data_IF_081624582176
#
_entry.id   IF_081624582176
#
_cell.length_a   1.000
_cell.length_b   1.000
_cell.length_c   1.000
_cell.angle_alpha   90.00
_cell.angle_beta   90.00
_cell.angle_gamma   90.00
#
_symmetry.space_group_name_H-M   'P 1'
#
loop_
_entity.id
_entity.type
_entity.pdbx_description
1 polymer ?
#
# COMPACT_ATOMS: atom_id res chain seq x y z
N UNK A 1 -26.34 65.12 -12.61
CA UNK A 1 -26.00 63.49 -12.43
C UNK A 1 -24.54 63.71 -12.71
N UNK A 2 -23.55 63.86 -11.68
CA UNK A 2 -23.91 63.56 -10.41
C UNK A 2 -24.01 61.66 -10.52
N UNK A 3 -22.68 60.71 -10.29
CA UNK A 3 -22.16 60.76 -9.00
C UNK A 3 -20.16 60.71 -9.05
N UNK A 4 -19.83 60.98 -9.12
CA UNK A 4 -18.35 60.22 -8.29
C UNK A 4 -18.27 59.85 -6.89
N UNK A 5 -17.76 59.24 -6.86
CA UNK A 5 -17.24 58.46 -5.55
C UNK A 5 -15.54 58.06 -5.85
N UNK A 6 -14.72 58.82 -5.73
CA UNK A 6 -13.59 59.21 -4.77
C UNK A 6 -12.89 57.66 -4.24
N UNK A 7 -11.32 57.77 -4.28
CA UNK A 7 -10.85 56.72 -3.69
C UNK A 7 -10.16 57.91 -2.39
N UNK A 8 -10.23 57.21 -1.40
CA UNK A 8 -9.11 57.66 -0.25
C UNK A 8 -10.01 57.15 1.11
N UNK A 9 -9.30 56.35 1.95
CA UNK A 9 -9.04 56.19 3.40
C UNK A 9 -7.90 55.17 3.49
N UNK A 10 -6.55 55.44 3.96
CA UNK A 10 -6.17 55.40 5.08
C UNK A 10 -5.48 53.74 6.04
N UNK A 11 -3.96 53.84 6.39
CA UNK A 11 -3.49 52.85 6.58
C UNK A 11 -4.16 52.60 7.74
N UNK A 12 -3.88 51.18 7.88
CA UNK A 12 -4.07 50.75 9.52
C UNK A 12 -3.59 48.79 9.58
N UNK A 13 -2.06 48.56 9.87
CA UNK A 13 -1.85 47.18 9.92
C UNK A 13 -2.21 46.42 11.30
N UNK A 14 -2.49 45.54 11.52
CA UNK A 14 -2.48 44.60 12.70
C UNK A 14 -1.37 43.68 12.80
N UNK A 15 -0.45 43.94 13.35
CA UNK A 15 0.92 43.47 13.80
C UNK A 15 0.20 42.12 14.95
N UNK A 16 1.02 41.03 15.55
CA UNK A 16 0.38 40.04 15.84
C UNK A 16 -0.18 39.87 17.29
N UNK A 17 -1.00 39.58 17.41
CA UNK A 17 -1.08 38.91 19.09
C UNK A 17 -0.38 37.80 19.25
N UNK A 18 0.82 37.92 19.89
CA UNK A 18 1.64 36.91 20.89
C UNK A 18 0.43 36.29 21.62
N UNK A 19 0.27 35.23 22.13
CA UNK A 19 -0.39 34.57 23.55
C UNK A 19 0.65 33.21 23.33
N UNK A 20 1.72 33.28 24.78
CA UNK A 20 2.09 32.41 25.05
C UNK A 20 1.61 31.78 26.25
N UNK A 21 1.71 30.60 26.67
CA UNK A 21 1.47 29.60 27.99
C UNK A 21 1.80 28.41 26.99
N UNK A 22 3.04 27.75 27.21
CA UNK A 22 3.57 26.89 28.65
C UNK A 22 2.64 25.60 29.00
N UNK A 23 4.15 24.89 29.01
CA UNK A 23 3.80 23.24 29.95
C UNK A 23 2.92 22.04 29.72
N UNK A 24 3.55 21.14 28.96
CA UNK A 24 4.23 19.86 29.42
C UNK A 24 2.98 18.89 29.79
N UNK A 25 3.03 17.88 29.15
CA UNK A 25 2.03 16.80 29.30
C UNK A 25 2.57 15.31 28.15
N UNK A 26 3.74 14.80 28.49
CA UNK A 26 3.77 12.96 27.83
C UNK A 26 2.72 12.29 28.32
N UNK A 27 1.59 12.49 27.34
CA UNK A 27 0.57 11.13 27.50
C UNK A 27 1.41 9.79 27.10
N UNK A 28 1.55 9.37 27.62
CA UNK A 28 1.61 7.78 27.99
C UNK A 28 0.26 7.28 28.79
N UNK A 29 -0.42 6.06 27.78
CA UNK A 29 -1.29 5.54 28.70
C UNK A 29 -1.18 4.83 29.41
N UNK A 30 -1.09 4.36 31.11
CA UNK A 30 -0.55 3.52 31.45
C UNK A 30 -2.51 3.58 32.12
N UNK A 31 -2.68 1.91 32.02
CA UNK A 31 -3.57 0.97 32.20
C UNK A 31 -3.46 -0.07 32.77
N UNK A 32 -3.01 -0.18 34.10
CA UNK A 32 -2.96 -1.09 35.27
C UNK A 32 -4.26 -1.74 35.26
N UNK A 33 -4.63 -2.85 34.35
CA UNK A 33 -5.94 -3.78 34.94
C UNK A 33 -5.22 -5.18 35.53
N UNK A 34 -5.19 -5.15 36.77
CA UNK A 34 -4.86 -7.04 37.53
C UNK A 34 -5.79 -7.29 36.94
N UNK A 35 -5.51 -8.06 35.87
CA UNK A 35 -6.71 -9.87 36.01
C UNK A 35 -5.72 -10.75 36.34
N UNK A 36 -6.47 -11.35 38.00
CA UNK A 36 -6.23 -12.43 38.64
C UNK A 36 -5.97 -13.54 37.24
N UNK A 37 -5.12 -14.27 37.10
CA UNK A 37 -5.32 -15.61 36.31
C UNK A 37 -4.39 -16.48 37.07
N UNK A 38 -5.68 -17.71 38.08
CA UNK A 38 -4.54 -18.74 39.04
C UNK A 38 -3.71 -19.57 37.95
N UNK A 39 -2.17 -19.55 38.73
CA UNK A 39 -1.07 -19.96 38.43
C UNK A 39 -1.52 -21.71 38.66
N UNK A 40 -2.25 -22.29 38.40
CA UNK A 40 -2.10 -23.76 38.40
C UNK A 40 -2.08 -24.89 36.91
N UNK A 41 -1.06 -25.24 36.67
CA UNK A 41 -1.37 -26.47 35.66
C UNK A 41 -0.07 -26.00 34.51
N UNK A 42 0.88 -25.37 34.56
CA UNK A 42 1.96 -25.84 33.06
C UNK A 42 2.99 -26.87 33.89
N UNK A 43 2.66 -28.08 33.75
CA UNK A 43 3.54 -29.30 34.09
C UNK A 43 4.19 -29.32 32.49
N UNK A 44 5.61 -29.00 32.56
CA UNK A 44 6.37 -29.34 31.10
C UNK A 44 6.44 -30.92 30.81
N UNK A 45 6.31 -31.04 29.64
CA UNK A 45 6.84 -32.59 29.44
C UNK A 45 8.34 -32.95 29.63
N UNK A 46 8.35 -34.05 30.25
CA UNK A 46 9.87 -34.39 30.38
C UNK A 46 10.03 -34.98 29.22
N UNK A 47 10.88 -34.21 28.70
CA UNK A 47 11.83 -35.26 27.39
C UNK A 47 12.46 -36.36 27.91
N UNK A 48 11.63 -37.48 27.43
CA UNK A 48 12.44 -38.38 26.79
C UNK A 48 12.85 -38.74 25.55
N UNK A 49 14.53 -38.95 25.61
CA UNK A 49 15.01 -38.41 24.44
C UNK A 49 14.87 -39.23 23.06
N UNK A 50 13.76 -39.35 22.98
CA UNK A 50 13.33 -39.95 21.11
C UNK A 50 12.59 -39.40 20.68
N UNK A 51 13.55 -38.90 19.65
CA UNK A 51 13.33 -38.02 18.50
C UNK A 51 11.64 -38.95 17.61
N UNK A 52 11.15 -38.38 17.40
CA UNK A 52 9.77 -39.13 16.32
C UNK A 52 10.76 -38.58 15.30
N UNK A 53 10.48 -39.76 14.21
CA UNK A 53 11.02 -39.69 13.12
C UNK A 53 9.96 -38.93 11.83
N UNK A 54 10.43 -37.95 11.70
CA UNK A 54 9.40 -37.39 11.15
C UNK A 54 9.06 -38.20 9.62
N UNK A 55 8.20 -38.69 9.23
CA UNK A 55 7.39 -39.28 8.49
C UNK A 55 6.81 -38.40 7.50
N UNK A 56 6.64 -37.73 6.28
CA UNK A 56 5.83 -38.15 5.22
C UNK A 56 6.16 -36.59 4.35
N UNK A 57 6.80 -36.90 3.41
CA UNK A 57 7.16 -34.92 2.27
C UNK A 57 6.10 -35.04 1.54
N UNK A 58 4.55 -35.54 1.95
CA UNK A 58 3.40 -35.27 1.26
C UNK A 58 2.38 -34.30 2.29
N UNK A 59 2.56 -33.68 3.36
CA UNK A 59 1.94 -33.10 4.70
C UNK A 59 2.21 -31.48 3.65
N UNK A 60 0.57 -31.31 2.82
CA UNK A 60 0.16 -29.94 2.28
C UNK A 60 1.12 -29.00 3.29
N UNK A 61 1.76 -28.55 2.23
CA UNK A 61 2.17 -26.96 2.27
C UNK A 61 0.83 -26.50 0.99
N UNK A 62 0.66 -25.71 1.94
CA UNK A 62 -0.67 -24.28 1.62
C UNK A 62 -0.10 -23.70 0.16
N UNK A 63 -0.62 -24.92 -0.69
CA UNK A 63 -0.58 -24.21 -2.17
C UNK A 63 -1.39 -22.36 -2.22
N UNK A 64 -0.84 -21.77 -2.45
CA UNK A 64 -1.56 -20.71 -2.74
C UNK A 64 -1.93 -20.92 -4.21
N UNK A 65 -3.47 -20.70 -4.36
CA UNK A 65 -3.66 -21.27 -5.88
C UNK A 65 -2.95 -21.23 -7.03
N UNK A 66 -3.02 -21.63 -8.01
CA UNK A 66 -1.86 -21.46 -8.93
C UNK A 66 -3.24 -20.17 -9.63
N UNK A 67 -2.48 -18.98 -9.80
CA UNK A 67 -3.31 -17.88 -10.26
C UNK A 67 -4.22 -18.41 -11.43
N UNK A 68 -5.22 -17.94 -11.17
CA UNK A 68 -6.50 -18.60 -12.58
C UNK A 68 -6.44 -17.58 -13.60
N UNK A 69 -5.79 -17.80 -14.40
CA UNK A 69 -5.43 -17.13 -15.97
C UNK A 69 -7.12 -16.43 -16.57
N UNK A 70 -8.11 -16.78 -15.67
CA UNK A 70 -9.73 -16.12 -15.74
C UNK A 70 -9.28 -15.26 -15.04
N UNK A 71 -9.14 -14.53 -13.50
CA UNK A 71 -8.35 -13.75 -12.80
C UNK A 71 -7.65 -12.73 -12.88
N UNK A 72 -6.80 -12.70 -14.53
CA UNK A 72 -6.45 -11.86 -14.40
C UNK A 72 -6.64 -10.59 -15.79
N UNK A 73 -6.24 -9.52 -15.31
CA UNK A 73 -6.27 -8.09 -16.23
C UNK A 73 -8.31 -7.95 -15.87
N UNK A 74 -8.53 -8.29 -14.49
CA UNK A 74 -10.08 -7.91 -13.95
C UNK A 74 -9.33 -6.01 -13.14
N UNK A 75 -11.03 -5.69 -13.60
CA UNK A 75 -11.14 -4.09 -13.29
C UNK A 75 -10.65 -4.44 -11.55
N UNK A 76 -10.04 -3.78 -10.67
CA UNK A 76 -9.88 -3.91 -9.27
C UNK A 76 -11.59 -3.07 -8.74
N UNK A 77 -11.78 -4.39 -7.80
CA UNK A 77 -13.21 -3.74 -6.98
C UNK A 77 -12.78 -3.25 -6.06
N UNK A 78 -13.55 -2.69 -4.95
CA UNK A 78 -13.49 -2.64 -3.60
C UNK A 78 -13.89 -3.89 -2.71
N UNK A 79 -12.81 -4.10 -2.23
CA UNK A 79 -13.16 -5.82 -1.02
C UNK A 79 -12.25 -6.67 -1.67
N UNK A 80 -11.36 -6.66 -2.73
CA UNK A 80 -10.99 -7.59 -3.34
C UNK A 80 -9.69 -7.42 -3.12
N UNK A 81 -8.88 -8.57 -2.91
CA UNK A 81 -6.98 -8.47 -2.79
C UNK A 81 -6.58 -8.68 -4.17
N UNK A 82 -5.41 -8.06 -4.74
CA UNK A 82 -4.75 -8.30 -5.60
C UNK A 82 -3.32 -8.46 -5.75
N UNK A 83 -2.74 -8.99 -6.99
CA UNK A 83 -1.55 -9.07 -6.69
C UNK A 83 -1.32 -8.12 -8.13
N UNK A 84 -0.49 -6.92 -8.14
CA UNK A 84 -0.35 -5.90 -9.18
C UNK A 84 0.71 -6.23 -9.99
N UNK A 85 0.58 -6.47 -11.14
CA UNK A 85 2.09 -7.32 -11.98
C UNK A 85 2.16 -6.09 -13.32
N UNK A 86 3.55 -6.14 -13.44
CA UNK A 86 3.93 -5.68 -14.88
C UNK A 86 3.84 -6.85 -15.88
N UNK A 87 2.82 -6.71 -16.89
CA UNK A 87 2.95 -8.38 -17.94
C UNK A 87 4.20 -8.50 -18.29
N UNK A 88 5.10 -7.30 -19.21
CA UNK A 88 6.15 -7.40 -19.67
C UNK A 88 7.38 -8.64 -18.92
N UNK A 89 7.80 -7.76 -17.25
CA UNK A 89 8.36 -8.06 -16.81
C UNK A 89 8.23 -9.58 -15.84
N UNK A 90 7.33 -9.65 -15.64
CA UNK A 90 6.13 -10.44 -15.17
C UNK A 90 6.90 -10.07 -13.25
N UNK A 91 7.26 -9.19 -13.08
CA UNK A 91 7.55 -8.48 -11.82
C UNK A 91 6.01 -7.89 -11.13
N UNK A 92 5.99 -7.88 -10.03
CA UNK A 92 5.06 -7.55 -8.77
C UNK A 92 5.23 -6.14 -8.13
N UNK A 93 4.69 -5.45 -7.99
CA UNK A 93 4.27 -4.19 -6.59
C UNK A 93 4.33 -4.95 -5.88
N UNK A 94 4.94 -4.65 -4.43
CA UNK A 94 5.22 -5.40 -3.56
C UNK A 94 6.31 -4.77 -2.49
N UNK A 95 6.32 -5.06 -1.16
CA UNK A 95 7.02 -4.57 -0.01
C UNK A 95 8.26 -5.56 0.45
N UNK A 96 9.75 -5.51 0.41
CA UNK A 96 10.65 -5.77 0.32
C UNK A 96 11.55 -5.52 1.72
N UNK A 97 11.66 -5.49 3.11
CA UNK A 97 11.54 -5.05 4.03
C UNK A 97 10.92 -3.83 4.61
N UNK A 98 10.02 -3.17 3.60
CA UNK A 98 9.26 -2.22 4.23
C UNK A 98 9.21 -1.25 2.68
N UNK A 99 10.22 -1.31 2.12
CA UNK A 99 10.68 -0.81 0.46
C UNK A 99 9.84 -1.34 -0.15
N UNK A 100 8.82 -0.11 -0.95
CA UNK A 100 7.84 -0.63 -1.90
C UNK A 100 8.66 -0.47 -3.32
N UNK A 101 8.23 -1.59 -4.14
CA UNK A 101 9.20 -1.52 -5.86
C UNK A 101 8.43 -2.79 -6.75
N UNK A 102 9.32 -3.28 -7.35
CA UNK A 102 8.90 -4.13 -8.13
C UNK A 102 9.96 -5.42 -7.80
N UNK A 103 9.23 -6.57 -7.99
CA UNK A 103 9.94 -7.53 -7.07
C UNK A 103 9.14 -9.28 -8.21
N UNK A 104 10.15 -10.01 -7.96
CA UNK A 104 9.82 -11.22 -8.17
C UNK A 104 8.78 -11.71 -7.41
N UNK A 105 7.79 -12.19 -7.95
CA UNK A 105 6.19 -12.98 -7.17
C UNK A 105 7.02 -14.20 -6.31
N UNK A 106 7.28 -14.66 -7.42
CA UNK A 106 8.11 -16.34 -6.97
C UNK A 106 9.88 -16.51 -7.61
N UNK A 107 10.41 -16.73 -6.46
CA UNK A 107 12.20 -16.96 -6.74
C UNK A 107 11.95 -18.08 -6.54
N UNK A 108 13.04 -18.72 -7.46
CA UNK A 108 14.04 -20.40 -6.78
C UNK A 108 15.63 -19.69 -5.88
N UNK A 109 15.28 -20.75 -5.09
CA UNK A 109 16.40 -21.66 -4.39
C UNK A 109 16.49 -22.97 -3.77
N UNK A 110 17.92 -23.04 -4.16
CA UNK A 110 17.90 -24.65 -4.46
C UNK A 110 16.81 -25.32 -5.27
N UNK A 111 16.28 -24.89 -6.24
CA UNK A 111 15.67 -25.84 -7.24
C UNK A 111 13.90 -25.87 -6.39
N UNK A 112 13.85 -25.34 -5.26
CA UNK A 112 12.15 -24.81 -4.98
C UNK A 112 11.84 -23.45 -5.50
N UNK A 113 10.71 -23.62 -5.28
CA UNK A 113 9.81 -22.54 -6.07
C UNK A 113 9.07 -22.16 -4.16
N UNK A 114 9.94 -20.78 -3.80
CA UNK A 114 9.03 -19.90 -2.78
C UNK A 114 8.48 -18.61 -3.74
N UNK A 115 7.21 -19.00 -2.97
CA UNK A 115 6.33 -17.58 -2.82
C UNK A 115 6.83 -16.58 -1.72
N UNK A 116 7.60 -15.45 -2.47
CA UNK A 116 7.82 -14.34 -1.45
C UNK A 116 6.58 -14.39 -0.55
N UNK A 117 7.13 -14.59 1.03
CA UNK A 117 6.14 -13.66 2.04
C UNK A 117 6.49 -12.33 1.96
N UNK A 118 6.87 -11.62 0.56
CA UNK A 118 6.36 -10.44 0.28
C UNK A 118 5.37 -9.86 0.64
N UNK A 119 5.03 -9.02 1.03
CA UNK A 119 3.94 -7.91 0.83
C UNK A 119 3.22 -7.58 -0.21
N UNK A 120 2.91 -8.31 -1.00
CA UNK A 120 2.59 -8.74 -2.77
C UNK A 120 1.41 -8.38 -2.63
N UNK A 121 0.19 -8.12 -1.83
CA UNK A 121 -1.03 -8.23 -1.66
C UNK A 121 -1.71 -7.47 -1.09
N UNK A 122 -2.27 -6.38 -1.91
CA UNK A 122 -2.66 -5.15 -2.23
C UNK A 122 -4.74 -5.46 -1.77
N UNK A 123 -4.81 -5.09 -0.75
CA UNK A 123 -6.56 -5.12 -0.24
C UNK A 123 -6.85 -3.92 -1.06
N UNK A 124 -8.09 -3.77 -2.14
CA UNK A 124 -8.19 -2.85 -2.67
C UNK A 124 -9.67 -2.10 -1.66
N UNK A 125 -9.33 -0.72 -1.26
CA UNK A 125 -10.20 -0.07 -0.43
C UNK A 125 -11.03 0.71 -1.08
N UNK A 126 -12.15 1.34 -0.97
CA UNK A 126 -12.81 2.23 -1.09
C UNK A 126 -12.95 3.58 -0.08
N UNK A 127 -13.17 4.73 -0.30
CA UNK A 127 -13.36 5.55 0.75
C UNK A 127 -14.73 5.88 0.58
N UNK A 128 -15.17 6.73 1.35
CA UNK A 128 -16.20 7.71 1.45
C UNK A 128 -16.62 8.56 -0.18
N UNK A 129 -15.76 8.94 -0.46
CA UNK A 129 -15.71 9.55 -1.87
C UNK A 129 -15.18 9.07 -2.72
N UNK A 130 -15.31 7.41 -2.61
CA UNK A 130 -15.47 6.23 -4.19
C UNK A 130 -14.19 6.69 -4.74
N UNK A 131 -12.91 7.15 -3.96
CA UNK A 131 -11.54 6.91 -4.51
C UNK A 131 -11.14 5.27 -3.61
N UNK A 132 -10.59 4.59 -4.71
CA UNK A 132 -9.51 3.73 -4.95
C UNK A 132 -8.59 3.54 -3.87
N UNK A 133 -8.11 2.74 -2.98
CA UNK A 133 -6.65 2.79 -2.83
C UNK A 133 -6.18 1.10 -2.40
N UNK A 134 -5.00 0.92 -2.31
CA UNK A 134 -4.03 -0.15 -2.53
C UNK A 134 -3.52 -0.44 -0.61
N UNK A 135 -4.00 -0.93 -0.19
CA UNK A 135 -3.65 -1.71 1.36
C UNK A 135 -2.49 -2.82 1.42
N UNK A 136 -1.72 -2.97 2.12
CA UNK A 136 -1.03 -4.20 2.10
C UNK A 136 -1.57 -5.03 3.02
N UNK A 137 -1.30 -6.49 3.00
CA UNK A 137 -2.42 -7.07 4.06
C UNK A 137 -1.65 -7.22 4.83
N UNK A 138 -0.42 -7.39 4.85
CA UNK A 138 0.90 -7.85 5.77
C UNK A 138 1.38 -6.25 6.61
N UNK A 139 1.56 -5.39 6.50
CA UNK A 139 1.59 -4.26 6.36
C UNK A 139 0.72 -3.31 7.19
N UNK A 140 -0.17 -3.41 6.35
CA UNK A 140 -1.33 -2.28 6.97
C UNK A 140 -1.38 -1.02 5.62
N UNK A 141 -0.43 -0.80 5.16
CA UNK A 141 -0.07 0.11 5.08
C UNK A 141 -0.54 1.00 3.63
N UNK A 142 -0.91 2.27 3.01
CA UNK A 142 -1.40 2.13 1.66
C UNK A 142 -0.07 2.51 1.07
N UNK A 143 -0.47 1.80 -0.34
CA UNK A 143 0.24 2.63 -1.41
C UNK A 143 0.11 3.93 -1.91
N UNK A 144 1.02 5.48 -1.62
CA UNK A 144 0.87 6.27 -2.18
C UNK A 144 1.83 7.58 -2.10
N UNK A 145 1.79 8.86 -2.90
CA UNK A 145 2.97 9.12 -3.52
C UNK A 145 3.60 10.34 -2.54
N UNK A 146 4.87 10.55 -2.61
CA UNK A 146 5.88 11.60 -1.80
C UNK A 146 5.38 12.97 -2.03
N UNK A 147 4.73 13.37 -3.25
CA UNK A 147 4.50 14.79 -3.65
C UNK A 147 5.50 15.67 -4.04
N UNK A 148 6.78 14.86 -3.77
CA UNK A 148 8.19 15.68 -4.37
C UNK A 148 8.51 16.27 -5.65
N UNK A 149 7.91 16.94 -6.22
CA UNK A 149 8.52 17.83 -7.39
C UNK A 149 9.65 17.30 -8.33
N UNK A 150 10.78 17.13 -7.58
CA UNK A 150 12.03 16.74 -8.25
C UNK A 150 12.43 15.45 -7.62
N UNK A 151 11.85 14.26 -7.08
CA UNK A 151 11.68 12.85 -7.26
C UNK A 151 10.47 11.84 -6.83
N UNK A 152 9.09 12.26 -7.73
CA UNK A 152 7.40 12.36 -7.37
C UNK A 152 7.64 10.71 -7.52
N UNK A 153 7.68 10.02 -6.13
CA UNK A 153 7.81 8.63 -5.85
C UNK A 153 6.90 8.23 -5.49
N UNK A 154 6.37 6.77 -5.25
CA UNK A 154 5.62 6.00 -4.50
C UNK A 154 6.09 5.31 -3.87
N UNK A 155 5.22 4.98 -2.41
CA UNK A 155 5.69 4.50 -1.23
C UNK A 155 4.51 3.73 -0.48
N UNK A 156 4.90 3.28 0.74
CA UNK A 156 3.24 2.32 1.05
C UNK A 156 3.90 2.25 2.68
N UNK A 157 3.66 3.60 3.26
CA UNK A 157 4.50 4.27 4.63
C UNK A 157 2.81 4.68 5.04
N UNK A 158 1.71 5.08 4.71
CA UNK A 158 0.22 5.61 5.05
C UNK A 158 -0.19 4.75 5.50
N UNK A 159 -0.85 5.05 7.13
CA UNK A 159 -1.90 4.04 7.90
C UNK A 159 -3.35 4.27 7.18
N UNK A 160 -3.87 5.60 6.56
CA UNK A 160 -4.91 6.33 6.27
C UNK A 160 -4.69 6.54 4.39
N UNK A 161 -5.74 6.37 4.34
CA UNK A 161 -6.52 6.52 2.59
C UNK A 161 -6.83 7.86 2.20
N UNK A 162 -5.86 8.83 2.50
CA UNK A 162 -5.82 10.13 2.28
C UNK A 162 -5.63 10.31 1.17
N UNK A 163 -5.46 11.85 0.78
CA UNK A 163 -5.31 12.18 -1.21
C UNK A 163 -4.30 12.00 -1.63
N UNK A 164 -3.16 11.48 -1.39
CA UNK A 164 -1.66 10.74 -1.87
C UNK A 164 -1.76 9.64 -2.27
N UNK A 165 -2.60 8.84 -1.48
CA UNK A 165 -2.92 7.20 -1.27
C UNK A 165 -4.63 7.07 -2.21
N UNK A 166 -4.88 8.06 -3.17
CA UNK A 166 -6.20 7.92 -3.97
C UNK A 166 -5.90 7.35 -5.14
N UNK A 167 -6.79 6.64 -5.69
CA UNK A 167 -6.49 6.30 -7.27
C UNK A 167 -7.34 5.59 -8.01
N UNK A 168 -7.06 6.38 -9.44
CA UNK A 168 -8.76 5.99 -10.07
C UNK A 168 -7.98 4.69 -10.46
N UNK A 169 -8.05 4.14 -11.47
CA UNK A 169 -7.80 2.51 -12.26
C UNK A 169 -8.74 2.77 -13.35
N UNK A 170 -7.86 2.72 -14.51
CA UNK A 170 -8.56 2.59 -16.13
C UNK A 170 -8.55 1.86 -17.23
N UNK A 171 -9.29 1.11 -17.54
CA UNK A 171 -8.82 -0.08 -18.57
C UNK A 171 -8.18 0.71 -19.62
N UNK A 172 -6.95 0.10 -19.91
CA UNK A 172 -5.72 0.44 -21.28
C UNK A 172 -6.62 -0.31 -22.56
N UNK A 173 -6.86 0.51 -23.70
CA UNK A 173 -7.23 -0.41 -25.11
C UNK A 173 -6.62 -1.74 -25.30
N UNK A 174 -4.67 -1.84 -24.79
CA UNK A 174 -4.33 -3.07 -25.16
C UNK A 174 -4.53 -3.98 -24.32
N UNK A 175 -5.32 -3.88 -23.29
CA UNK A 175 -5.71 -4.96 -22.32
C UNK A 175 -5.05 -4.43 -20.96
N UNK A 176 -5.46 -4.99 -20.03
CA UNK A 176 -4.41 -4.21 -18.40
C UNK A 176 -5.26 -2.76 -18.12
N UNK A 177 -4.96 -2.56 -17.15
CA UNK A 177 -5.34 -1.10 -16.46
C UNK A 177 -4.03 -0.15 -15.96
N UNK A 178 -4.32 1.37 -16.08
CA UNK A 178 -3.46 1.91 -15.98
C UNK A 178 -3.52 2.42 -14.34
N UNK A 179 -2.98 2.74 -13.86
CA UNK A 179 -2.87 3.32 -12.42
C UNK A 179 -3.13 4.81 -12.37
N UNK A 180 -3.97 5.59 -11.87
CA UNK A 180 -4.08 7.30 -11.81
C UNK A 180 -3.81 7.21 -10.43
N UNK A 181 -3.27 8.72 -10.25
CA UNK A 181 -3.11 9.11 -8.74
C UNK A 181 -3.47 10.56 -8.87
N UNK A 182 -4.29 11.22 -8.20
CA UNK A 182 -4.98 12.96 -8.28
C UNK A 182 -3.76 13.35 -7.76
N UNK A 183 -3.79 14.48 -8.82
CA UNK A 183 -2.51 15.59 -8.65
C UNK A 183 -3.43 16.71 -8.75
N UNK A 184 -4.25 17.59 -7.81
CA UNK A 184 -4.56 18.59 -7.62
C UNK A 184 -6.25 18.27 -8.46
N UNK A 185 -6.42 18.99 -9.30
CA UNK A 185 -7.41 19.07 -10.33
C UNK A 185 -7.56 17.77 -11.58
N UNK A 186 -6.16 17.06 -11.69
CA UNK A 186 -6.03 16.16 -12.43
C UNK A 186 -5.35 14.75 -12.34
N UNK A 187 -4.82 13.77 -12.89
CA UNK A 187 -4.76 12.56 -12.64
C UNK A 187 -3.00 12.50 -13.67
N UNK A 188 -2.35 12.16 -12.87
CA UNK A 188 -1.11 11.49 -13.77
C UNK A 188 -1.03 9.83 -13.35
N UNK A 189 0.04 9.48 -14.31
CA UNK A 189 -0.04 7.79 -14.50
C UNK A 189 1.07 7.60 -13.16
N UNK A 190 0.85 6.31 -12.54
CA UNK A 190 2.43 5.86 -12.10
C UNK A 190 3.20 4.85 -14.01
N UNK A 191 3.81 4.95 -13.16
CA UNK A 191 5.18 4.29 -14.47
C UNK A 191 5.79 3.67 -13.20
N UNK A 192 6.90 2.44 -14.03
CA UNK A 192 8.55 1.97 -13.58
C UNK A 192 9.31 2.61 -13.70
N UNK A 193 9.82 2.88 -13.10
CA UNK A 193 11.35 3.87 -12.96
C UNK A 193 12.18 3.89 -12.00
N UNK A 194 13.29 4.89 -11.84
CA UNK A 194 14.19 4.87 -10.53
C UNK A 194 15.33 4.39 -11.64
N UNK A 195 16.57 3.87 -10.74
CA UNK A 195 17.65 3.35 -11.02
C UNK A 195 17.37 1.91 -11.57
N UNK A 196 17.83 0.99 -12.52
CA UNK A 196 17.52 -0.41 -12.75
C UNK A 196 16.15 -0.71 -12.54
N UNK A 197 15.29 0.07 -12.54
CA UNK A 197 13.84 -0.14 -12.84
C UNK A 197 12.84 -1.03 -12.44
N UNK A 198 13.16 -0.43 -10.65
CA UNK A 198 12.50 -1.31 -9.85
C UNK A 198 12.00 -0.25 -8.99
N UNK A 199 11.25 1.27 -9.07
CA UNK A 199 10.90 2.28 -8.74
C UNK A 199 9.58 2.14 -9.22
N UNK A 200 8.71 2.77 -8.57
CA UNK A 200 7.61 3.16 -8.92
C UNK A 200 7.39 4.83 -8.46
N UNK A 201 7.63 5.30 -9.93
CA UNK A 201 7.39 6.73 -9.93
C UNK A 201 6.33 7.54 -11.35
N UNK A 202 5.72 8.55 -10.74
CA UNK A 202 5.05 9.46 -11.17
C UNK A 202 5.29 9.94 -12.52
N UNK A 203 4.09 9.31 -14.05
CA UNK A 203 5.04 9.63 -15.08
C UNK A 203 4.22 10.99 -15.23
N UNK A 204 5.12 12.50 -15.01
CA UNK A 204 4.84 13.60 -15.02
C UNK A 204 4.58 14.04 -16.08
N UNK A 205 5.06 13.49 -17.27
CA UNK A 205 5.22 13.74 -18.80
C UNK A 205 4.06 13.08 -19.58
N UNK A 206 3.22 12.39 -18.89
CA UNK A 206 2.34 12.15 -19.03
C UNK A 206 2.11 10.91 -20.76
N UNK A 207 3.16 10.28 -20.24
CA UNK A 207 3.52 9.33 -21.89
C UNK A 207 2.61 8.44 -21.68
N UNK A 208 1.95 8.29 -20.77
CA UNK A 208 0.93 7.03 -20.82
C UNK A 208 0.90 6.11 -18.95
N UNK A 209 1.89 6.14 -18.48
CA UNK A 209 2.06 5.25 -17.58
C UNK A 209 2.72 3.73 -18.04
N UNK A 210 2.44 2.60 -17.14
CA UNK A 210 2.73 1.19 -17.04
C UNK A 210 1.74 0.77 -16.65
N UNK A 211 1.17 -0.28 -18.09
CA UNK A 211 0.20 -0.82 -17.97
C UNK A 211 0.23 -2.25 -17.10
N UNK A 212 -0.58 -1.94 -15.84
CA UNK A 212 -0.51 -3.26 -14.94
C UNK A 212 -2.00 -4.62 -15.71
N UNK A 213 -1.10 -5.61 -14.79
CA UNK A 213 -2.74 -6.60 -14.74
C UNK A 213 -2.90 -6.67 -13.51
N UNK A 214 -4.15 -6.86 -12.75
CA UNK A 214 -4.54 -7.10 -11.72
C UNK A 214 -4.81 -8.80 -11.84
N UNK A 215 -4.53 -9.80 -10.26
CA UNK A 215 -4.78 -10.64 -10.40
C UNK A 215 -5.41 -10.70 -8.89
N UNK A 216 -6.70 -11.24 -9.61
CA UNK A 216 -7.20 -11.50 -8.16
C UNK A 216 -6.77 -12.64 -7.33
N UNK A 217 -6.49 -12.51 -5.64
CA UNK A 217 -6.30 -13.69 -5.06
C UNK A 217 -7.41 -14.22 -4.84
N UNK A 218 -7.86 -15.93 -4.61
CA UNK A 218 -9.00 -16.53 -4.37
C UNK A 218 -9.17 -16.45 -2.34
N UNK A 219 -10.59 -16.02 -2.51
CA UNK A 219 -10.73 -16.35 -1.20
C UNK A 219 -10.66 -17.95 -0.95
N UNK A 220 -10.41 -19.05 -0.47
CA UNK A 220 -11.00 -20.00 -0.11
C UNK A 220 -12.57 -19.45 0.07
N UNK A 221 -13.75 -20.13 -0.88
CA UNK A 221 -14.91 -20.82 0.53
C UNK A 221 -15.00 -22.12 0.44
#
# INVERSE_FOLDING_TARGET
MQDECDIHTSMQSPEPSSVNSDEGGFNTPTHDTQSHFSSDEYSAPQYDGTMPRYIDPNLDIPHYTRVDESAVGVCPWKGGTYIIRDPATKLVIALEKGVLGMYPEIYEVDGLLYQSGRGSHWHCVENDRMWLGFCNEVSGTYIGHNNRKSNWRFQAKAERHDEWEWFCVRQHPTGGHILLVKHWSEFLPMRIGGEGGRELTVDAKREGGTVWDFIRVGEER
#
